data_IF_043211417190
#
_entry.id   IF_043211417190
#
_cell.length_a   1.000
_cell.length_b   1.000
_cell.length_c   1.000
_cell.angle_alpha   90.00
_cell.angle_beta   90.00
_cell.angle_gamma   90.00
#
_symmetry.space_group_name_H-M   'P 1'
#
loop_
_entity.id
_entity.type
_entity.pdbx_description
1 polymer ?
#
# COMPACT_ATOMS: atom_id res chain seq x y z
N UNK A 1 -24.51 -16.40 -61.51
CA UNK A 1 -24.88 -15.43 -60.57
C UNK A 1 -24.91 -15.91 -59.57
N UNK A 2 -23.46 -15.45 -58.89
CA UNK A 2 -22.83 -15.75 -57.73
C UNK A 2 -22.55 -14.38 -57.15
N UNK A 3 -23.36 -14.12 -56.04
CA UNK A 3 -22.67 -13.38 -54.75
C UNK A 3 -23.36 -13.78 -53.68
N UNK A 4 -22.93 -14.68 -52.52
CA UNK A 4 -21.73 -14.04 -51.67
C UNK A 4 -22.62 -13.93 -50.42
N UNK A 5 -21.94 -14.62 -49.40
CA UNK A 5 -22.39 -14.98 -47.91
C UNK A 5 -21.88 -13.93 -47.63
N UNK A 6 -22.09 -12.55 -46.90
CA UNK A 6 -21.69 -12.15 -46.08
C UNK A 6 -21.66 -12.77 -44.86
N UNK A 7 -20.60 -13.15 -44.49
CA UNK A 7 -20.21 -13.64 -43.01
C UNK A 7 -19.25 -12.46 -42.08
N UNK A 8 -20.55 -12.02 -41.27
CA UNK A 8 -19.31 -11.01 -40.46
C UNK A 8 -19.09 -11.82 -39.38
N UNK A 9 -17.85 -12.10 -39.20
CA UNK A 9 -16.99 -12.54 -37.68
C UNK A 9 -16.87 -11.35 -37.13
N UNK A 10 -17.72 -11.60 -36.08
CA UNK A 10 -17.60 -10.61 -35.12
C UNK A 10 -16.78 -10.86 -34.05
N UNK A 11 -15.34 -11.01 -34.01
CA UNK A 11 -14.67 -10.87 -33.44
C UNK A 11 -14.10 -10.05 -32.19
N UNK A 12 -14.78 -10.07 -31.21
CA UNK A 12 -15.04 -8.86 -30.04
C UNK A 12 -13.68 -9.23 -28.81
N UNK A 13 -12.67 -8.95 -29.36
CA UNK A 13 -11.46 -8.35 -27.80
C UNK A 13 -11.58 -9.39 -27.10
N UNK A 14 -9.94 -9.91 -26.54
CA UNK A 14 -10.01 -10.76 -25.74
C UNK A 14 -8.51 -10.63 -25.46
N UNK A 15 -8.23 -8.85 -25.67
CA UNK A 15 -6.57 -8.59 -25.92
C UNK A 15 -6.35 -7.83 -24.57
N UNK A 16 -7.53 -7.57 -23.78
CA UNK A 16 -7.12 -6.28 -23.12
C UNK A 16 -7.15 -6.35 -21.64
N UNK A 17 -7.09 -8.08 -20.79
CA UNK A 17 -7.18 -7.72 -19.42
C UNK A 17 -5.47 -8.42 -19.05
N UNK A 18 -4.55 -8.98 -20.29
CA UNK A 18 -3.66 -9.39 -19.71
C UNK A 18 -2.91 -8.36 -19.24
N UNK A 19 -2.38 -7.06 -20.33
CA UNK A 19 -1.68 -6.05 -20.33
C UNK A 19 -2.06 -4.70 -19.04
N UNK A 20 -3.85 -5.07 -18.74
CA UNK A 20 -3.90 -4.32 -17.22
C UNK A 20 -3.15 -5.06 -16.17
N UNK A 21 -3.05 -6.22 -15.85
CA UNK A 21 -2.68 -6.75 -14.40
C UNK A 21 -1.36 -6.51 -14.49
N UNK A 22 -0.04 -6.26 -15.83
CA UNK A 22 1.12 -6.14 -15.79
C UNK A 22 1.48 -4.69 -15.65
N UNK A 23 0.47 -3.69 -15.91
CA UNK A 23 0.78 -2.05 -15.42
C UNK A 23 0.40 -1.58 -14.40
N UNK A 24 -0.88 -2.33 -13.60
CA UNK A 24 -1.01 -2.67 -12.28
C UNK A 24 0.43 -2.76 -11.08
N UNK A 25 0.68 -3.86 -11.50
CA UNK A 25 1.61 -4.32 -10.78
C UNK A 25 3.29 -3.28 -10.82
N UNK A 26 3.40 -3.01 -12.03
CA UNK A 26 4.72 -1.99 -12.29
C UNK A 26 4.36 -1.04 -11.67
N UNK A 27 3.15 -0.35 -11.12
CA UNK A 27 2.27 0.74 -10.61
C UNK A 27 2.61 0.58 -9.18
N UNK A 28 2.40 -1.13 -8.64
CA UNK A 28 2.17 -0.87 -7.06
C UNK A 28 3.35 -1.22 -6.84
N UNK A 29 4.35 -1.75 -7.59
CA UNK A 29 6.17 -1.77 -7.24
C UNK A 29 6.69 -0.37 -7.31
N UNK A 30 6.47 0.45 -8.25
CA UNK A 30 6.74 1.81 -8.07
C UNK A 30 6.05 3.01 -6.84
N UNK A 31 5.28 2.96 -6.59
CA UNK A 31 4.45 3.42 -5.24
C UNK A 31 5.10 2.83 -4.25
N UNK A 32 5.19 1.70 -3.68
CA UNK A 32 6.26 1.05 -2.65
C UNK A 32 7.87 1.74 -2.86
N UNK A 33 8.26 1.56 -4.03
CA UNK A 33 9.87 2.49 -3.96
C UNK A 33 9.55 3.83 -3.57
N UNK A 34 8.93 4.51 -4.23
CA UNK A 34 8.72 5.95 -4.33
C UNK A 34 8.17 6.22 -2.66
N UNK A 35 7.29 5.07 -1.72
CA UNK A 35 7.18 5.22 -0.30
C UNK A 35 8.13 5.02 0.39
N UNK A 36 8.91 3.87 0.29
CA UNK A 36 10.13 3.40 0.78
C UNK A 36 11.17 4.77 1.16
N UNK A 37 11.51 5.05 -0.05
CA UNK A 37 12.58 6.14 -0.14
C UNK A 37 12.00 6.90 0.56
N UNK A 38 10.80 7.81 0.84
CA UNK A 38 10.04 8.84 1.12
C UNK A 38 10.65 8.47 3.04
N UNK A 39 10.50 7.48 3.20
CA UNK A 39 10.56 6.63 4.87
C UNK A 39 11.78 6.55 5.06
N UNK A 40 12.75 5.81 4.31
CA UNK A 40 14.39 6.10 4.59
C UNK A 40 14.87 7.23 4.97
N UNK A 41 14.31 8.04 4.13
CA UNK A 41 15.22 9.70 4.29
C UNK A 41 14.35 9.80 5.65
N UNK A 42 13.16 9.99 5.74
CA UNK A 42 12.54 10.36 7.02
C UNK A 42 13.36 9.55 8.44
N UNK A 43 13.35 8.70 8.37
CA UNK A 43 14.03 7.78 9.68
C UNK A 43 15.91 8.09 9.36
N UNK A 44 16.18 8.66 8.51
CA UNK A 44 17.57 8.68 8.24
C UNK A 44 17.88 10.32 9.05
N UNK A 45 16.52 11.19 8.61
CA UNK A 45 16.91 12.42 9.36
C UNK A 45 16.13 12.30 11.09
N UNK A 46 15.44 11.78 11.45
CA UNK A 46 15.19 11.29 12.61
C UNK A 46 15.81 10.55 13.62
N UNK A 47 17.03 9.94 12.65
CA UNK A 47 18.20 8.94 13.84
C UNK A 47 17.29 7.47 14.61
N UNK A 48 16.73 7.71 13.55
CA UNK A 48 15.83 5.99 14.03
C UNK A 48 15.80 4.94 13.11
N UNK A 49 16.34 3.53 14.04
CA UNK A 49 16.51 2.54 13.54
C UNK A 49 15.33 1.99 13.17
N UNK A 50 15.08 1.44 11.54
CA UNK A 50 13.78 0.50 11.13
C UNK A 50 14.20 0.24 10.03
N UNK A 51 13.83 -1.36 10.53
CA UNK A 51 13.66 -1.65 8.40
C UNK A 51 12.62 -1.92 7.38
N UNK A 52 12.46 -1.56 6.79
CA UNK A 52 11.76 -0.97 5.60
C UNK A 52 11.22 -2.31 4.40
N UNK A 53 10.00 -3.00 4.72
CA UNK A 53 9.54 -4.01 4.25
C UNK A 53 8.46 -3.59 2.93
N UNK A 54 8.30 -3.67 1.71
CA UNK A 54 7.36 -3.43 0.51
C UNK A 54 7.16 -4.66 0.37
N UNK A 55 5.56 -4.94 0.87
CA UNK A 55 4.53 -5.94 -0.22
C UNK A 55 3.82 -5.56 -1.21
N UNK A 56 2.19 -6.49 -1.78
CA UNK A 56 1.22 -6.10 -2.23
C UNK A 56 0.36 -6.84 -2.00
N UNK A 57 -0.70 -6.71 -1.76
CA UNK A 57 -2.20 -6.89 -0.92
C UNK A 57 -2.80 -6.11 -1.04
N UNK A 58 -4.22 -7.19 -1.69
CA UNK A 58 -5.32 -6.66 -2.25
C UNK A 58 -5.06 -5.34 -2.96
N UNK A 59 -4.44 -6.00 -4.30
CA UNK A 59 -4.07 -4.67 -5.39
C UNK A 59 -3.92 -3.23 -4.75
N UNK A 60 -2.83 -3.35 -3.35
CA UNK A 60 -2.47 -2.24 -2.97
C UNK A 60 -0.84 -2.26 -2.46
N UNK A 61 -0.02 -1.46 -2.60
CA UNK A 61 1.05 -1.23 -1.60
C UNK A 61 1.00 -1.05 -0.44
N UNK A 62 1.84 -2.20 0.47
CA UNK A 62 2.28 -1.86 1.59
C UNK A 62 3.15 -1.95 1.85
N UNK A 63 3.73 -1.21 2.95
CA UNK A 63 5.05 -0.78 3.34
C UNK A 63 4.91 -0.90 4.61
N UNK A 64 5.75 -1.73 5.53
CA UNK A 64 5.77 -1.82 6.87
C UNK A 64 7.36 -1.57 7.26
N UNK A 65 7.50 -0.89 8.71
CA UNK A 65 8.62 -0.07 9.28
C UNK A 65 8.33 -1.24 10.46
N UNK A 66 9.75 -2.18 10.33
CA UNK A 66 10.06 -3.38 11.67
C UNK A 66 10.82 -2.42 12.81
N UNK A 67 10.47 -2.63 13.32
CA UNK A 67 11.66 -2.16 14.90
C UNK A 67 12.83 -3.18 14.96
N UNK A 68 13.91 -2.04 14.72
CA UNK A 68 15.07 -3.56 14.85
C UNK A 68 15.19 -3.35 16.42
N UNK A 69 15.24 -2.25 17.33
CA UNK A 69 14.92 -2.60 18.58
C UNK A 69 13.56 -1.76 19.48
N UNK A 70 13.23 -2.78 20.15
CA UNK A 70 11.90 -2.52 21.40
C UNK A 70 11.59 -0.88 21.63
N UNK A 71 10.73 0.01 20.89
CA UNK A 71 10.35 1.19 21.58
C UNK A 71 10.57 1.90 20.58
N UNK A 72 11.79 2.41 19.56
CA UNK A 72 12.51 3.33 18.88
C UNK A 72 11.80 3.73 18.00
N UNK A 73 10.10 3.17 17.34
CA UNK A 73 9.53 3.41 16.59
C UNK A 73 7.85 4.05 17.09
N UNK A 74 8.03 4.12 18.35
CA UNK A 74 6.67 4.52 19.61
C UNK A 74 6.32 5.95 18.93
N UNK A 75 7.33 6.19 19.13
CA UNK A 75 6.79 8.27 18.16
C UNK A 75 6.33 8.13 17.12
N UNK A 76 6.35 7.28 16.06
CA UNK A 76 6.01 7.24 14.90
C UNK A 76 4.83 7.06 14.80
N UNK A 77 4.51 6.15 15.85
CA UNK A 77 2.83 5.87 15.84
C UNK A 77 1.93 6.84 16.63
N UNK A 78 2.65 7.43 17.80
CA UNK A 78 2.24 8.64 18.36
C UNK A 78 0.64 7.72 18.93
N UNK A 79 -0.06 8.53 19.88
CA UNK A 79 -1.41 8.59 20.44
C UNK A 79 -2.22 7.74 19.43
N UNK A 80 -2.57 6.60 19.98
CA UNK A 80 -3.67 5.97 19.07
C UNK A 80 -3.18 5.55 18.07
N UNK A 81 -1.95 6.19 17.51
CA UNK A 81 -1.76 5.71 15.88
C UNK A 81 -2.29 6.93 15.31
N UNK A 82 -2.16 8.45 15.79
CA UNK A 82 -2.32 9.36 15.19
C UNK A 82 -1.11 9.91 14.29
N UNK A 83 0.00 9.50 14.63
CA UNK A 83 1.39 9.98 13.81
C UNK A 83 1.22 9.24 12.56
N UNK A 84 1.14 7.69 12.75
CA UNK A 84 1.26 6.89 11.71
C UNK A 84 0.13 7.21 10.81
N UNK A 85 -1.11 7.58 10.89
CA UNK A 85 -2.22 7.85 10.45
C UNK A 85 -1.66 9.13 9.01
N UNK A 86 -0.98 10.25 10.07
CA UNK A 86 -0.72 11.73 10.00
C UNK A 86 0.88 10.84 8.26
N UNK A 87 1.68 10.18 8.75
CA UNK A 87 3.10 9.31 8.12
C UNK A 87 2.17 8.87 6.49
N UNK A 88 1.32 7.83 6.97
CA UNK A 88 0.49 7.74 5.92
C UNK A 88 0.25 8.71 4.90
N UNK A 89 -0.40 9.86 5.22
CA UNK A 89 -0.92 10.76 4.13
C UNK A 89 0.22 11.05 3.82
N UNK A 90 1.49 11.86 4.08
CA UNK A 90 2.80 12.48 3.99
C UNK A 90 3.14 11.18 2.58
N UNK A 91 3.35 9.62 3.24
CA UNK A 91 3.89 8.80 2.07
C UNK A 91 3.06 8.85 1.02
N UNK A 92 1.86 8.56 1.32
CA UNK A 92 0.87 8.77 -0.15
C UNK A 92 1.42 10.03 -0.99
N UNK A 93 0.92 11.01 -0.63
CA UNK A 93 1.58 12.59 -0.81
C UNK A 93 2.56 12.19 -1.97
N UNK A 94 4.03 11.82 -1.27
CA UNK A 94 5.31 11.80 -1.50
C UNK A 94 4.82 10.20 -3.49
N UNK A 95 4.48 9.35 -3.15
CA UNK A 95 4.32 7.97 -3.84
C UNK A 95 3.20 8.74 -4.90
N UNK A 96 2.02 9.68 -4.68
CA UNK A 96 1.59 10.66 -5.72
C UNK A 96 2.51 11.32 -6.91
N UNK A 97 3.75 12.17 -5.84
CA UNK A 97 3.84 13.03 -6.14
C UNK A 97 4.98 12.42 -7.73
N UNK A 98 5.76 11.26 -7.05
CA UNK A 98 6.91 10.54 -7.90
C UNK A 98 6.27 9.53 -9.13
N UNK A 99 4.79 8.49 -8.82
CA UNK A 99 3.93 8.38 -9.72
C UNK A 99 2.93 9.28 -10.97
N UNK A 100 2.66 10.49 -10.12
CA UNK A 100 1.57 10.63 -10.92
C UNK A 100 0.16 10.12 -10.91
N UNK A 101 0.29 9.21 -9.89
CA UNK A 101 -1.03 8.49 -9.81
C UNK A 101 -1.61 8.70 -8.32
N UNK A 102 -2.82 8.39 -7.91
CA UNK A 102 -3.32 8.44 -6.53
C UNK A 102 -2.99 7.24 -5.59
N UNK A 103 -1.97 7.02 -4.90
CA UNK A 103 -1.34 6.41 -3.96
C UNK A 103 -2.65 5.74 -3.25
N UNK A 104 -2.76 4.23 -2.79
CA UNK A 104 -3.26 3.84 -2.43
C UNK A 104 -3.00 3.21 -1.16
N UNK A 105 -1.59 2.97 -0.89
CA UNK A 105 -0.36 2.70 -0.14
C UNK A 105 -0.97 2.55 1.23
N UNK A 106 -0.56 1.58 1.74
CA UNK A 106 -1.23 1.50 3.77
C UNK A 106 0.38 1.22 4.00
N UNK A 107 0.29 2.17 5.32
CA UNK A 107 1.54 2.28 6.31
C UNK A 107 1.18 1.39 7.29
N UNK A 108 2.57 0.47 7.62
CA UNK A 108 2.31 0.19 9.12
C UNK A 108 4.01 0.55 9.81
N UNK A 109 3.58 0.69 11.14
CA UNK A 109 4.75 0.68 11.95
C UNK A 109 4.57 -0.13 13.00
N UNK A 110 6.20 -0.94 13.53
CA UNK A 110 5.69 -1.71 14.80
C UNK A 110 5.00 -2.53 14.95
N UNK A 111 3.98 -2.77 14.21
CA UNK A 111 3.00 -3.85 14.38
C UNK A 111 1.72 -3.09 14.77
N UNK A 112 1.71 -2.03 14.78
CA UNK A 112 0.41 -1.11 15.30
C UNK A 112 -0.87 -1.82 14.96
N UNK A 113 -0.96 -1.64 13.35
CA UNK A 113 -2.27 -2.63 13.16
C UNK A 113 -2.82 -3.63 13.65
N UNK A 114 -2.18 -4.42 13.60
CA UNK A 114 -2.44 -5.51 13.94
C UNK A 114 -2.82 -5.74 15.68
N UNK A 115 -2.04 -4.68 16.74
CA UNK A 115 -2.07 -4.71 17.35
C UNK A 115 -3.52 -3.97 18.13
N UNK A 116 -3.97 -2.75 17.32
CA UNK A 116 -5.17 -2.45 17.16
C UNK A 116 -6.11 -3.24 16.80
N UNK A 117 -5.95 -4.35 15.78
CA UNK A 117 -7.15 -5.10 15.58
C UNK A 117 -7.47 -6.02 16.64
N UNK A 118 -6.34 -6.41 17.18
CA UNK A 118 -6.52 -7.52 18.15
C UNK A 118 -7.17 -6.84 19.27
N UNK A 119 -7.06 -5.75 19.57
CA UNK A 119 -7.62 -4.37 20.69
C UNK A 119 -8.86 -4.22 20.13
N UNK A 120 -9.43 -4.20 19.07
CA UNK A 120 -10.73 -3.91 18.87
C UNK A 120 -12.21 -5.08 18.82
N UNK A 121 -11.29 -6.21 18.44
CA UNK A 121 -11.80 -7.68 18.83
C UNK A 121 -12.16 -7.85 20.30
N UNK A 122 -11.17 -7.98 21.12
CA UNK A 122 -11.82 -7.53 22.49
C UNK A 122 -12.73 -6.88 22.88
N UNK A 123 -12.43 -5.73 22.71
CA UNK A 123 -13.71 -4.60 22.73
C UNK A 123 -14.61 -4.77 22.24
N UNK A 124 -14.67 -5.52 21.31
CA UNK A 124 -16.43 -5.81 20.75
C UNK A 124 -17.25 -7.45 21.26
N UNK A 125 -15.92 -8.33 21.57
CA UNK A 125 -16.68 -9.31 22.57
C UNK A 125 -17.14 -8.75 24.12
N UNK A 126 -16.09 -8.16 24.65
CA UNK A 126 -16.45 -7.19 25.93
C UNK A 126 -17.95 -6.36 25.72
N UNK A 127 -18.30 -5.99 24.56
CA UNK A 127 -19.71 -5.64 24.62
C UNK A 127 -21.00 -6.56 24.09
N UNK A 128 -20.82 -7.14 23.56
CA UNK A 128 -21.57 -8.02 23.60
C UNK A 128 -22.34 -8.95 24.61
N UNK A 129 -21.39 -9.42 25.46
CA UNK A 129 -21.63 -9.84 26.79
C UNK A 129 -22.14 -8.77 27.63
#
# INVERSE_FOLDING_TARGET
>A
MTDDQVQTDTEVGSIDSTEHTTKAGSLLEREGDAAADYLEGLLDIADLDGDIDIDVEGNRAMVSVVEVRAGDLGHLVGAKGEVLEALQELTRLAATRETGERSRLMLDVAGFRATRRLALIELAKAAIT
#
